data_IF_532808084733
#
_entry.id   IF_532808084733
#
_cell.length_a   1.000
_cell.length_b   1.000
_cell.length_c   1.000
_cell.angle_alpha   90.00
_cell.angle_beta   90.00
_cell.angle_gamma   90.00
#
_symmetry.space_group_name_H-M   'P 1'
#
loop_
_entity.id
_entity.type
_entity.pdbx_description
1 polymer ?
#
# COMPACT_ATOMS: atom_id res chain seq x y z
N UNK A 1 -10.48 1.45 -0.32
CA UNK A 1 -9.60 0.28 -0.26
C UNK A 1 -10.18 -1.20 -0.74
N UNK A 2 -8.94 -1.27 -1.19
CA UNK A 2 -9.20 -3.24 -1.88
C UNK A 2 -8.51 -3.77 -1.68
N UNK A 3 -9.09 -5.20 -1.19
CA UNK A 3 -8.51 -6.16 -1.03
C UNK A 3 -8.04 -7.83 -2.53
N UNK A 4 -6.94 -7.53 -2.75
CA UNK A 4 -6.33 -8.43 -3.75
C UNK A 4 -5.49 -9.82 -3.14
N UNK A 5 -5.28 -10.75 -4.05
CA UNK A 5 -4.75 -11.71 -3.82
C UNK A 5 -3.93 -11.58 -5.14
N UNK A 6 -2.66 -11.17 -4.55
CA UNK A 6 -1.99 -10.78 -6.03
C UNK A 6 -1.15 -11.71 -6.96
N UNK A 7 -1.18 -12.78 -6.79
CA UNK A 7 -0.96 -14.06 -6.89
C UNK A 7 -1.89 -14.95 -7.87
N UNK A 8 -3.06 -14.94 -7.27
CA UNK A 8 -3.86 -16.02 -7.32
C UNK A 8 -3.81 -17.19 -6.49
N UNK A 9 -2.56 -17.46 -5.72
CA UNK A 9 -2.49 -18.68 -5.11
C UNK A 9 -2.49 -18.38 -3.79
N UNK A 10 -3.12 -17.52 -3.10
CA UNK A 10 -3.11 -17.01 -1.87
C UNK A 10 -1.72 -16.77 -0.76
N UNK A 11 -0.62 -16.38 -1.76
CA UNK A 11 0.59 -16.56 -1.23
C UNK A 11 1.45 -15.42 -0.55
N UNK A 12 0.67 -14.51 -1.09
CA UNK A 12 0.53 -12.65 -0.61
C UNK A 12 -0.73 -11.84 -1.28
N UNK A 13 -1.16 -11.41 -0.09
CA UNK A 13 -2.53 -10.65 -0.30
C UNK A 13 -1.87 -8.86 -0.33
N UNK A 14 -2.27 -8.46 -1.11
CA UNK A 14 -1.97 -6.76 -1.05
C UNK A 14 -3.58 -6.01 -0.54
N UNK A 15 -2.91 -5.15 0.35
CA UNK A 15 -4.23 -4.12 0.63
C UNK A 15 -4.27 -3.29 0.28
N UNK A 16 -4.83 -2.51 -0.99
CA UNK A 16 -4.33 -1.38 -1.72
C UNK A 16 -4.91 0.17 -0.74
N UNK A 17 -4.59 1.28 -0.04
CA UNK A 17 -5.59 1.98 0.32
C UNK A 17 -5.30 3.26 -1.03
N UNK A 18 -6.25 3.13 -1.51
CA UNK A 18 -5.92 4.16 -2.92
C UNK A 18 -6.37 5.64 -2.36
N UNK A 19 -5.13 6.59 -2.19
CA UNK A 19 -5.88 7.87 -2.29
C UNK A 19 -5.51 8.81 -3.53
N UNK A 20 -5.21 8.29 -4.94
CA UNK A 20 -4.56 9.57 -5.50
C UNK A 20 -4.05 8.69 -6.97
N UNK A 21 -3.61 9.46 -7.86
CA UNK A 21 -2.94 8.76 -9.74
C UNK A 21 -2.45 7.20 -9.30
N UNK A 22 -1.30 7.35 -7.92
CA UNK A 22 -0.86 6.33 -7.96
C UNK A 22 -1.49 4.58 -7.82
N UNK A 23 -2.83 4.86 -7.28
CA UNK A 23 -3.38 3.36 -7.74
C UNK A 23 -4.00 3.69 -9.01
N UNK A 24 -4.18 3.83 -9.88
CA UNK A 24 -4.18 3.45 -11.45
C UNK A 24 -2.85 2.71 -11.94
N UNK A 25 -1.57 3.24 -11.68
CA UNK A 25 -0.61 1.72 -12.06
C UNK A 25 -0.62 1.06 -11.22
N UNK A 26 -1.03 0.91 -9.94
CA UNK A 26 -1.22 -0.38 -9.49
C UNK A 26 -2.74 -0.95 -9.19
N UNK A 27 -3.79 -0.91 -10.11
CA UNK A 27 -5.02 -1.49 -10.97
C UNK A 27 -3.92 -1.65 -11.90
N UNK A 28 -3.52 -0.93 -12.92
CA UNK A 28 -2.18 -1.78 -14.28
C UNK A 28 -1.75 -2.88 -13.79
N UNK A 29 -1.06 -2.96 -12.66
CA UNK A 29 -0.02 -3.73 -12.39
C UNK A 29 -0.57 -5.19 -11.69
N UNK A 30 -2.34 -4.69 -11.14
CA UNK A 30 -3.19 -6.27 -10.76
C UNK A 30 -4.44 -6.46 -11.68
N UNK A 31 -3.86 -6.94 -13.13
CA UNK A 31 -5.02 -6.88 -13.90
C UNK A 31 -5.43 -8.44 -13.73
N UNK A 32 -4.37 -9.01 -13.42
CA UNK A 32 -4.60 -10.79 -13.16
C UNK A 32 -4.45 -11.07 -11.46
N UNK A 33 -4.49 -9.95 -10.13
CA UNK A 33 -5.05 -10.33 -9.41
C UNK A 33 -6.38 -10.97 -9.21
N UNK A 34 -6.58 -11.54 -8.45
CA UNK A 34 -7.74 -11.71 -8.02
C UNK A 34 -8.50 -11.14 -6.77
N UNK A 35 -9.74 -10.29 -7.01
CA UNK A 35 -9.98 -9.62 -5.79
C UNK A 35 -10.60 -10.60 -4.65
N UNK A 36 -10.43 -9.94 -3.54
CA UNK A 36 -10.85 -10.67 -2.15
C UNK A 36 -12.10 -9.96 -1.58
N UNK A 37 -13.01 -10.43 -1.08
CA UNK A 37 -13.87 -9.79 -0.36
C UNK A 37 -14.04 -9.10 1.05
N UNK A 38 -12.70 -9.55 1.86
CA UNK A 38 -12.55 -8.79 2.98
C UNK A 38 -12.26 -9.83 4.31
N UNK A 39 -12.06 -11.02 4.18
CA UNK A 39 -12.01 -12.06 4.83
C UNK A 39 -10.80 -12.87 4.64
N UNK A 40 -9.20 -12.86 5.63
CA UNK A 40 -8.36 -13.46 4.94
C UNK A 40 -7.94 -14.14 6.43
N UNK A 41 -7.29 -15.27 5.73
CA UNK A 41 -7.24 -16.43 6.89
C UNK A 41 -6.08 -15.76 8.11
N UNK A 42 -6.40 -16.36 9.45
CA UNK A 42 -5.21 -15.98 9.93
C UNK A 42 -3.87 -16.33 9.99
N UNK A 43 -2.67 -15.60 10.02
CA UNK A 43 -1.31 -15.61 9.51
C UNK A 43 -0.86 -15.54 8.23
N UNK A 44 -2.31 -14.74 7.37
CA UNK A 44 -2.28 -14.69 5.70
C UNK A 44 -1.03 -13.54 5.59
N UNK A 45 0.13 -13.50 4.65
CA UNK A 45 0.62 -12.76 4.46
C UNK A 45 -0.02 -11.19 4.01
N UNK A 46 0.53 -10.14 4.40
CA UNK A 46 0.03 -9.31 3.80
C UNK A 46 1.14 -7.76 3.57
N UNK A 47 0.85 -7.43 2.30
CA UNK A 47 1.26 -5.95 2.49
C UNK A 47 0.02 -4.76 2.21
N UNK A 48 0.42 -3.61 2.89
CA UNK A 48 -0.74 -2.91 2.76
C UNK A 48 0.35 -1.40 1.97
N UNK A 49 -0.20 -1.69 0.97
CA UNK A 49 0.21 0.00 -0.70
C UNK A 49 -0.58 0.64 -0.10
N UNK A 50 0.14 1.64 0.51
CA UNK A 50 -0.71 3.59 0.68
C UNK A 50 0.01 3.97 -1.09
N UNK A 51 -0.97 4.03 -1.67
CA UNK A 51 -1.22 4.79 -3.18
C UNK A 51 -1.52 5.73 -3.51
N UNK A 52 -0.23 6.76 -3.02
CA UNK A 52 -0.63 8.03 -3.36
C UNK A 52 -0.82 9.18 -1.93
N UNK A 53 -0.92 10.93 -2.65
CA UNK A 53 -0.83 11.70 -1.54
C UNK A 53 -2.15 11.41 -0.45
N UNK A 54 -1.42 11.47 0.82
CA UNK A 54 -1.84 11.23 2.09
C UNK A 54 -2.44 12.60 2.31
N UNK A 55 -3.66 13.21 2.91
CA UNK A 55 -4.35 14.61 3.12
C UNK A 55 -4.32 14.49 4.75
N UNK A 56 -3.69 15.34 5.72
CA UNK A 56 -4.25 15.28 6.97
C UNK A 56 -5.72 14.98 7.75
N UNK A 57 -6.56 15.46 6.98
CA UNK A 57 -8.10 14.50 6.75
C UNK A 57 -8.00 13.30 7.16
N UNK A 58 -7.19 13.03 6.48
CA UNK A 58 -7.39 10.73 5.57
C UNK A 58 -6.37 10.31 6.69
N UNK A 59 -5.14 11.09 7.30
CA UNK A 59 -3.92 10.57 8.00
C UNK A 59 -4.88 9.31 9.12
N UNK A 60 -6.16 9.70 9.92
CA UNK A 60 -6.23 8.69 11.05
C UNK A 60 -7.11 7.71 10.52
N UNK A 61 -7.49 8.04 9.28
CA UNK A 61 -8.25 6.97 8.74
C UNK A 61 -6.80 5.85 8.12
N UNK A 62 -5.78 5.94 7.76
CA UNK A 62 -4.62 5.52 7.37
C UNK A 62 -3.95 4.81 8.21
N UNK A 63 -4.08 5.36 8.83
CA UNK A 63 -2.85 4.48 10.15
C UNK A 63 -4.17 3.71 10.52
N UNK A 64 -4.90 3.57 11.04
CA UNK A 64 -6.12 2.79 11.17
C UNK A 64 -7.04 1.46 10.37
N UNK A 65 -6.28 1.89 8.91
CA UNK A 65 -6.50 0.59 8.07
C UNK A 65 -5.33 -0.26 8.39
N UNK A 66 -4.09 0.52 8.54
CA UNK A 66 -2.72 -0.21 8.75
C UNK A 66 -3.24 -1.49 9.95
N UNK A 67 -3.66 -0.30 11.26
CA UNK A 67 -3.83 -1.02 12.50
C UNK A 67 -4.39 -2.28 12.27
N UNK A 68 -6.00 -2.26 11.83
CA UNK A 68 -7.21 -2.54 11.46
C UNK A 68 -6.28 -4.19 10.57
N UNK A 69 -5.45 -3.98 9.44
CA UNK A 69 -4.98 -4.96 9.17
C UNK A 69 -4.17 -6.01 10.09
N UNK A 70 -3.11 -5.15 10.37
CA UNK A 70 -2.45 -6.16 11.66
C UNK A 70 -3.40 -6.58 12.74
N UNK A 71 -4.57 -6.57 13.26
CA UNK A 71 -5.49 -7.06 14.17
C UNK A 71 -5.93 -8.23 13.51
N UNK A 72 -6.84 -8.08 12.00
CA UNK A 72 -7.53 -8.70 11.28
C UNK A 72 -6.68 -10.57 10.98
N UNK A 73 -5.12 -10.22 10.94
CA UNK A 73 -4.27 -11.41 10.39
C UNK A 73 -3.47 -11.85 11.61
N UNK A 74 -3.31 -10.88 12.62
CA UNK A 74 -2.69 -11.64 13.52
C UNK A 74 -1.55 -11.52 13.21
N UNK A 75 -0.56 -10.39 12.48
CA UNK A 75 0.91 -10.74 12.21
C UNK A 75 0.99 -8.95 11.44
N UNK A 76 1.79 -8.76 11.66
CA UNK A 76 2.57 -7.34 11.28
C UNK A 76 2.51 -6.97 9.60
N UNK A 77 1.45 -6.44 9.05
CA UNK A 77 1.66 -6.16 7.60
C UNK A 77 3.19 -5.36 6.93
N UNK A 78 3.36 -5.44 5.92
CA UNK A 78 4.48 -4.59 5.06
C UNK A 78 3.71 -3.96 4.53
N UNK A 79 4.44 -2.57 5.18
CA UNK A 79 3.73 -1.71 4.63
C UNK A 79 4.33 -0.52 3.72
N UNK A 80 4.29 -0.54 2.50
CA UNK A 80 4.53 -0.12 0.84
C UNK A 80 4.07 1.37 0.66
N UNK A 81 4.96 3.04 0.99
CA UNK A 81 4.37 3.67 0.05
C UNK A 81 4.56 4.10 -1.10
N UNK A 82 3.69 4.03 -1.94
CA UNK A 82 3.37 4.07 -3.34
C UNK A 82 3.68 5.14 -4.03
N UNK A 83 4.63 5.54 -4.33
CA UNK A 83 5.03 7.37 -5.14
C UNK A 83 5.24 7.87 -4.20
N UNK A 84 6.19 9.34 -4.86
CA UNK A 84 6.33 10.57 -3.70
C UNK A 84 5.47 11.12 -3.57
N UNK A 85 4.39 11.35 -3.68
CA UNK A 85 3.42 11.58 -2.63
C UNK A 85 2.95 10.53 -1.37
N UNK A 86 3.03 9.53 -0.97
CA UNK A 86 2.92 9.17 -0.27
C UNK A 86 4.78 8.58 0.61
N UNK A 87 5.29 9.02 -0.15
CA UNK A 87 6.87 9.09 0.60
C UNK A 87 7.72 10.33 1.53
N UNK A 88 6.82 11.49 1.01
CA UNK A 88 7.51 13.00 1.29
C UNK A 88 6.29 13.90 1.22
N UNK A 89 5.19 13.44 1.06
CA UNK A 89 4.18 14.69 -0.03
C UNK A 89 4.48 15.04 -1.09
N UNK A 90 5.62 14.85 -1.59
CA UNK A 90 6.03 15.08 -3.32
C UNK A 90 5.59 15.92 -3.57
N UNK A 91 5.20 16.13 -4.69
CA UNK A 91 4.50 17.89 -5.59
C UNK A 91 3.75 18.46 -4.92
N UNK A 92 3.14 17.80 -3.41
CA UNK A 92 2.37 18.83 -2.24
C UNK A 92 2.93 18.96 -1.45
N UNK A 93 4.48 18.93 -1.17
CA UNK A 93 5.24 18.97 0.01
C UNK A 93 4.78 20.50 0.64
N UNK A 94 4.65 21.04 0.37
CA UNK A 94 4.56 22.80 0.77
C UNK A 94 3.09 22.74 1.08
N UNK A 95 1.82 22.18 1.08
CA UNK A 95 0.81 22.12 1.00
C UNK A 95 0.27 22.15 2.45
N UNK A 96 -0.42 22.95 2.74
CA UNK A 96 -0.95 23.13 4.26
C UNK A 96 -2.14 21.55 4.86
N UNK A 97 -2.36 20.88 3.64
CA UNK A 97 -3.42 20.14 4.22
C UNK A 97 -2.89 18.57 3.81
N UNK A 98 -1.51 18.42 3.33
CA UNK A 98 -0.84 16.79 3.18
C UNK A 98 0.25 16.76 4.14
N UNK A 99 -0.01 15.50 4.45
CA UNK A 99 0.91 14.89 5.58
C UNK A 99 2.30 14.82 4.52
N UNK A 100 3.31 15.02 5.04
CA UNK A 100 4.79 14.89 4.11
C UNK A 100 5.31 13.67 4.32
N UNK A 101 4.33 12.84 4.18
CA UNK A 101 4.98 11.02 4.13
C UNK A 101 4.11 9.76 5.05
N UNK A 102 3.72 9.14 4.77
CA UNK A 102 3.06 7.90 5.70
C UNK A 102 3.94 7.74 6.81
N UNK A 103 5.21 7.39 6.91
CA UNK A 103 6.32 7.47 7.98
C UNK A 103 5.92 8.10 9.12
N UNK A 104 4.90 9.58 8.83
CA UNK A 104 4.61 10.18 9.97
C UNK A 104 3.68 9.42 10.84
N UNK A 105 2.96 8.58 10.18
CA UNK A 105 1.90 7.85 10.62
C UNK A 105 1.98 6.43 11.41
N UNK A 106 2.62 5.52 10.22
CA UNK A 106 2.73 4.18 10.32
C UNK A 106 4.34 3.60 9.86
N UNK A 107 5.17 2.68 10.52
CA UNK A 107 6.42 1.94 10.30
C UNK A 107 6.41 2.09 8.40
N UNK A 108 7.02 2.46 7.28
CA UNK A 108 7.00 2.44 6.46
C UNK A 108 8.07 1.14 5.95
N UNK A 109 8.22 0.32 5.30
CA UNK A 109 9.07 -0.85 4.93
C UNK A 109 9.57 -0.56 3.45
N UNK A 110 9.01 -0.27 3.04
CA UNK A 110 9.70 -0.26 2.10
C UNK A 110 8.92 1.22 0.64
N UNK A 111 9.95 1.65 0.18
CA UNK A 111 9.52 3.25 -0.69
C UNK A 111 9.59 2.87 -1.47
N UNK A 112 8.73 2.78 -3.46
CA UNK A 112 8.71 3.01 -4.75
C UNK A 112 8.74 4.21 -4.80
N UNK A 113 9.52 4.80 -5.00
CA UNK A 113 9.72 6.06 -5.82
C UNK A 113 8.94 6.45 -7.47
N UNK A 114 8.25 7.50 -7.56
CA UNK A 114 7.57 7.53 -9.09
C UNK A 114 6.49 8.45 -8.96
N UNK A 115 5.84 9.30 -9.85
CA UNK A 115 4.91 10.06 -10.11
C UNK A 115 3.77 10.40 -11.02
N UNK A 116 3.28 9.19 -11.45
CA UNK A 116 3.48 7.40 -10.42
C UNK A 116 4.56 6.72 -11.01
N UNK A 117 4.70 5.67 -10.23
CA UNK A 117 5.64 5.07 -10.69
C UNK A 117 5.08 4.34 -11.68
N UNK A 118 5.60 3.19 -12.13
CA UNK A 118 5.52 2.16 -13.52
C UNK A 118 4.84 1.33 -12.71
N UNK A 119 3.99 0.83 -13.78
CA UNK A 119 3.17 -0.68 -12.83
C UNK A 119 4.56 -1.78 -12.62
N UNK A 120 5.81 -2.22 -13.28
CA UNK A 120 6.55 -2.83 -12.68
C UNK A 120 7.67 -2.83 -12.21
N UNK A 121 7.85 -1.31 -11.33
CA UNK A 121 8.02 -0.98 -10.24
C UNK A 121 7.38 -1.66 -8.68
N UNK A 122 6.05 -1.26 -8.93
CA UNK A 122 5.82 -1.74 -7.89
C UNK A 122 5.92 -3.69 -7.91
N UNK A 123 5.58 -4.18 -9.09
CA UNK A 123 5.73 -5.99 -9.22
C UNK A 123 6.84 -6.30 -8.43
N UNK A 124 8.05 -5.61 -9.57
CA UNK A 124 9.37 -5.98 -8.67
C UNK A 124 9.78 -5.89 -7.32
N UNK A 125 8.88 -4.96 -6.30
CA UNK A 125 9.15 -5.19 -4.91
C UNK A 125 8.05 -6.36 -4.56
N UNK A 126 7.00 -6.54 -4.94
CA UNK A 126 6.04 -7.84 -4.58
C UNK A 126 6.59 -8.86 -4.57
N UNK A 127 7.71 -9.38 -6.11
CA UNK A 127 8.45 -10.34 -6.20
C UNK A 127 9.36 -10.35 -5.06
N UNK A 128 10.23 -9.40 -4.65
CA UNK A 128 11.21 -9.38 -3.69
C UNK A 128 10.71 -9.89 -2.45
N UNK A 129 9.29 -9.25 -1.99
CA UNK A 129 9.14 -9.26 -0.90
C UNK A 129 7.94 -10.90 -0.57
N UNK A 130 7.71 -11.18 -1.91
CA UNK A 130 7.75 -12.58 -1.60
C UNK A 130 8.44 -13.98 -1.71
N UNK A 131 9.66 -13.72 -2.34
CA UNK A 131 10.74 -14.14 -2.04
C UNK A 131 11.55 -14.55 -0.89
N UNK A 132 12.00 -13.30 -0.29
CA UNK A 132 12.06 -13.17 1.23
C UNK A 132 11.87 -14.11 2.10
N UNK A 133 11.23 -15.17 1.70
CA UNK A 133 10.38 -15.59 2.82
C UNK A 133 10.99 -17.14 2.93
#
# INVERSE_FOLDING_TARGET
MRWLDWYGDATLHVLEIGLACCSLELEAASLSAAALPTVLPAGARVVVVVSGTVTDRLAPAVAALVDACATLTGTPPTVVALGVCASSGGPYWDSYAVTKGVDALVPVDVYVPGCPPPPEALQSVLDDLRLAA
#
